data_IF_294485688347
#
_entry.id   IF_294485688347
#
_cell.length_a   1.000
_cell.length_b   1.000
_cell.length_c   1.000
_cell.angle_alpha   90.00
_cell.angle_beta   90.00
_cell.angle_gamma   90.00
#
_symmetry.space_group_name_H-M   'P 1'
#
loop_
_entity.id
_entity.type
_entity.pdbx_description
1 polymer ?
#
# COMPACT_ATOMS: atom_id res chain seq x y z
N UNK A 1 43.88 -61.40 17.26
CA UNK A 1 42.68 -60.49 17.01
C UNK A 1 41.27 -60.22 18.46
N UNK A 2 41.90 -59.24 19.23
CA UNK A 2 41.63 -59.35 21.03
C UNK A 2 40.62 -57.99 20.67
N UNK A 3 39.36 -58.17 20.87
CA UNK A 3 38.22 -56.85 20.96
C UNK A 3 38.28 -56.77 22.21
N UNK A 4 38.61 -55.62 22.96
CA UNK A 4 38.50 -54.54 23.84
C UNK A 4 36.89 -53.62 24.38
N UNK A 5 36.16 -54.45 25.20
CA UNK A 5 34.69 -54.20 25.29
C UNK A 5 34.99 -53.38 26.28
N UNK A 6 34.94 -51.65 26.57
CA UNK A 6 34.80 -50.50 27.22
C UNK A 6 33.80 -50.87 27.67
N UNK A 7 33.32 -50.60 29.16
CA UNK A 7 31.77 -50.29 29.63
C UNK A 7 31.79 -48.88 30.37
N UNK A 8 30.96 -48.36 30.02
CA UNK A 8 30.53 -46.93 30.23
C UNK A 8 29.64 -47.05 31.37
N UNK A 9 30.09 -46.92 33.00
CA UNK A 9 29.21 -46.68 34.04
C UNK A 9 28.27 -45.42 34.14
N UNK A 10 26.92 -46.00 33.80
CA UNK A 10 25.71 -44.83 33.70
C UNK A 10 25.56 -44.27 34.64
N UNK A 11 25.45 -43.22 35.07
CA UNK A 11 25.35 -42.75 36.47
C UNK A 11 23.90 -42.05 36.26
N UNK A 12 22.61 -42.61 36.85
CA UNK A 12 21.39 -42.33 36.98
C UNK A 12 21.07 -41.44 37.99
N UNK A 13 20.79 -39.90 38.02
CA UNK A 13 20.55 -39.37 38.52
C UNK A 13 18.64 -39.27 38.81
N UNK A 14 18.21 -39.38 39.34
CA UNK A 14 16.31 -39.39 39.68
C UNK A 14 16.55 -38.01 40.64
N UNK A 15 16.27 -37.07 39.33
CA UNK A 15 15.66 -35.65 40.19
C UNK A 15 13.95 -35.66 39.66
N UNK A 16 13.68 -35.42 41.05
CA UNK A 16 12.00 -35.54 40.56
C UNK A 16 11.92 -33.86 40.48
N UNK A 17 11.53 -33.51 39.27
CA UNK A 17 10.96 -31.95 38.94
C UNK A 17 9.50 -31.77 39.84
N UNK A 18 9.70 -30.92 41.10
CA UNK A 18 9.14 -29.85 41.77
C UNK A 18 8.75 -28.66 41.03
N UNK A 19 7.23 -28.60 40.26
CA UNK A 19 6.84 -28.04 39.58
C UNK A 19 5.72 -27.18 40.92
N UNK A 20 6.92 -25.96 41.27
CA UNK A 20 5.93 -24.85 41.59
C UNK A 20 4.70 -24.54 40.94
N UNK A 21 3.79 -24.09 41.83
CA UNK A 21 2.28 -23.74 40.93
C UNK A 21 2.93 -22.15 40.95
N UNK A 22 3.58 -21.70 39.60
CA UNK A 22 3.71 -20.26 39.19
C UNK A 22 1.46 -19.86 38.65
N UNK A 23 1.23 -19.27 39.79
CA UNK A 23 -0.11 -18.63 39.53
C UNK A 23 0.46 -17.68 38.45
N UNK A 24 0.38 -17.96 37.56
CA UNK A 24 0.33 -16.46 36.00
C UNK A 24 -1.29 -16.55 35.52
N UNK A 25 -1.29 -15.81 36.46
CA UNK A 25 -2.74 -15.27 36.02
C UNK A 25 -2.83 -14.64 34.78
N UNK A 26 -3.73 -15.32 33.73
CA UNK A 26 -4.01 -15.59 32.14
C UNK A 26 -4.31 -13.31 32.83
N UNK A 27 -3.96 -12.82 32.10
CA UNK A 27 -4.13 -11.64 31.65
C UNK A 27 -4.33 -11.77 30.41
N UNK A 28 -5.82 -11.90 30.09
CA UNK A 28 -6.66 -11.57 28.40
C UNK A 28 -5.78 -10.47 28.06
N UNK A 29 -4.97 -10.22 27.55
CA UNK A 29 -4.11 -9.59 26.89
C UNK A 29 -4.76 -9.24 25.82
N UNK A 30 -6.07 -8.46 25.77
CA UNK A 30 -6.86 -8.10 24.46
C UNK A 30 -6.45 -8.05 23.00
N UNK A 31 -6.59 -8.28 22.13
CA UNK A 31 -5.65 -8.30 20.69
C UNK A 31 -5.41 -7.26 20.64
N UNK A 32 -4.41 -6.23 20.15
CA UNK A 32 -4.04 -4.95 20.16
C UNK A 32 -5.27 -4.40 18.97
N UNK A 33 -5.56 -3.01 19.39
CA UNK A 33 -6.46 -2.40 18.20
C UNK A 33 -5.93 -1.55 17.37
N UNK A 34 -6.90 -2.71 16.23
CA UNK A 34 -6.55 -2.05 15.08
C UNK A 34 -6.23 -1.24 14.51
N UNK A 35 -5.11 0.03 14.48
CA UNK A 35 -4.65 1.39 14.02
C UNK A 35 -5.89 1.23 12.86
N UNK A 36 -6.61 3.13 13.09
CA UNK A 36 -7.88 3.04 12.29
C UNK A 36 -7.01 5.02 12.10
N UNK A 37 -6.00 5.44 12.46
CA UNK A 37 -5.58 6.67 11.76
C UNK A 37 -4.19 6.69 11.32
N UNK A 38 -4.33 7.78 10.31
CA UNK A 38 -2.75 7.94 9.85
C UNK A 38 -1.66 8.29 11.00
N UNK A 39 -0.38 8.92 10.63
CA UNK A 39 0.72 9.20 11.42
C UNK A 39 0.17 10.77 12.16
N UNK A 40 -0.47 11.28 11.62
CA UNK A 40 -1.21 12.43 12.56
C UNK A 40 -1.94 12.54 12.81
N UNK A 41 -2.80 11.39 13.12
CA UNK A 41 -3.84 11.20 13.95
C UNK A 41 -5.39 11.26 13.53
N UNK A 42 -5.01 11.54 11.87
CA UNK A 42 -6.45 12.23 11.24
C UNK A 42 -7.36 10.19 11.12
N UNK A 43 -8.69 10.31 11.60
CA UNK A 43 -9.10 8.80 11.17
C UNK A 43 -9.46 8.70 9.78
N UNK A 44 -9.28 7.42 9.19
CA UNK A 44 -9.83 6.85 8.17
C UNK A 44 -11.02 7.40 8.00
N UNK A 45 -11.36 7.13 6.84
CA UNK A 45 -12.64 7.67 6.58
C UNK A 45 -13.67 6.26 6.28
N UNK A 46 -13.00 4.70 6.87
CA UNK A 46 -13.75 3.97 6.86
C UNK A 46 -12.72 2.87 8.04
N UNK A 47 -13.44 1.54 8.32
CA UNK A 47 -13.03 0.60 9.37
C UNK A 47 -12.13 -0.34 8.31
N UNK A 48 -10.90 -0.06 8.81
CA UNK A 48 -10.22 -1.01 8.18
C UNK A 48 -9.77 -2.32 9.46
N UNK A 49 -9.78 -3.46 8.77
CA UNK A 49 -9.78 -5.15 9.50
C UNK A 49 -7.92 -5.45 9.92
N UNK A 50 -7.40 -4.87 8.35
CA UNK A 50 -6.30 -5.32 8.37
C UNK A 50 -5.43 -4.39 9.41
N UNK A 51 -4.69 -5.46 10.66
CA UNK A 51 -3.55 -4.84 11.55
C UNK A 51 -2.35 -4.35 11.14
N UNK A 52 -1.74 -5.30 9.67
CA UNK A 52 -0.77 -4.41 9.13
C UNK A 52 -1.25 -4.21 7.47
N UNK A 53 -1.85 -3.00 7.47
CA UNK A 53 -2.68 -1.90 6.64
C UNK A 53 -1.49 -1.34 6.46
N UNK A 54 -0.60 -0.48 7.45
CA UNK A 54 0.61 0.22 7.55
C UNK A 54 1.95 -1.00 7.58
N UNK A 55 2.46 -1.41 6.99
CA UNK A 55 3.92 -2.41 7.30
C UNK A 55 4.95 -1.60 6.51
N UNK A 56 5.81 -2.69 6.39
CA UNK A 56 7.47 -2.19 5.65
C UNK A 56 7.13 -2.14 4.16
N UNK A 57 6.38 -2.54 3.73
CA UNK A 57 5.99 -2.09 2.02
C UNK A 57 5.42 -1.06 1.45
N UNK A 58 5.03 0.06 2.83
CA UNK A 58 4.32 1.02 1.84
C UNK A 58 4.48 2.35 3.24
N UNK A 59 5.11 2.05 3.99
CA UNK A 59 5.80 3.01 5.04
C UNK A 59 6.91 4.28 4.80
N UNK A 60 7.40 4.05 3.69
CA UNK A 60 8.34 4.67 3.15
C UNK A 60 8.10 5.76 2.91
N UNK A 61 6.34 6.67 3.32
CA UNK A 61 6.36 8.30 3.06
C UNK A 61 5.06 8.33 4.37
N UNK A 62 5.11 9.39 4.87
CA UNK A 62 3.88 9.72 5.71
C UNK A 62 2.77 10.54 4.97
N UNK A 63 2.73 10.04 3.81
CA UNK A 63 1.15 10.62 3.15
C UNK A 63 0.18 9.41 2.93
N UNK A 64 -1.13 9.56 3.29
CA UNK A 64 -1.99 8.72 3.58
C UNK A 64 -3.11 9.26 2.35
N UNK A 65 -3.10 8.96 1.63
CA UNK A 65 -4.47 9.25 0.11
C UNK A 65 -5.92 9.48 1.00
N UNK A 66 -6.21 8.68 1.82
CA UNK A 66 -7.44 8.43 2.55
C UNK A 66 -7.74 9.59 3.14
N UNK A 67 -6.71 10.37 3.78
CA UNK A 67 -7.08 10.80 4.66
C UNK A 67 -6.82 12.92 4.51
N UNK A 68 -5.95 12.51 3.34
CA UNK A 68 -5.03 13.80 2.85
C UNK A 68 -5.64 14.41 1.44
N UNK A 69 -6.32 13.40 0.88
CA UNK A 69 -7.68 13.93 -0.51
C UNK A 69 -8.80 14.06 0.28
N UNK A 70 -8.61 15.43 -0.41
CA UNK A 70 -10.12 16.20 0.32
C UNK A 70 -11.51 15.94 0.13
N UNK A 71 -12.78 16.22 0.20
CA UNK A 71 -13.81 16.15 -0.64
C UNK A 71 -13.62 17.07 -1.94
N UNK A 72 -13.29 18.49 -1.99
CA UNK A 72 -13.49 19.15 -3.13
C UNK A 72 -12.34 18.66 -4.03
N UNK A 73 -11.21 18.10 -3.85
CA UNK A 73 -10.46 17.43 -5.05
C UNK A 73 -11.31 15.76 -5.57
N UNK A 74 -12.12 15.02 -4.60
CA UNK A 74 -12.83 13.81 -5.24
C UNK A 74 -13.85 14.67 -6.07
N UNK A 75 -15.06 15.68 -5.40
CA UNK A 75 -16.15 16.15 -6.09
C UNK A 75 -15.38 16.47 -7.55
N UNK A 76 -14.62 17.35 -7.41
CA UNK A 76 -13.44 18.40 -8.69
C UNK A 76 -13.83 17.05 -10.20
N UNK A 77 -13.06 15.89 -9.40
CA UNK A 77 -13.17 14.51 -10.92
C UNK A 77 -14.12 13.98 -10.25
N UNK A 78 -15.43 14.57 -10.16
CA UNK A 78 -16.48 13.89 -10.54
C UNK A 78 -16.49 12.43 -10.01
N UNK A 79 -15.76 12.06 -8.69
CA UNK A 79 -15.79 10.86 -8.25
C UNK A 79 -16.66 11.10 -6.87
N UNK A 80 -17.64 9.90 -6.81
CA UNK A 80 -18.19 9.57 -5.46
C UNK A 80 -17.79 9.44 -4.04
N UNK A 81 -17.60 10.78 -3.57
CA UNK A 81 -16.97 10.72 -2.18
C UNK A 81 -17.67 9.24 -0.94
N UNK A 82 -19.18 8.88 -1.22
CA UNK A 82 -19.23 8.41 -0.09
C UNK A 82 -18.68 6.98 -0.84
N UNK A 83 -18.09 6.46 -1.90
CA UNK A 83 -18.04 5.42 -2.67
C UNK A 83 -16.59 5.20 -2.07
N UNK A 84 -15.49 6.08 -0.99
CA UNK A 84 -14.54 5.49 -0.92
C UNK A 84 -13.92 4.69 0.00
N UNK A 85 -13.17 3.67 -0.12
CA UNK A 85 -12.93 2.29 0.14
C UNK A 85 -11.43 2.26 0.54
N UNK A 86 -11.00 1.31 1.19
CA UNK A 86 -9.59 0.71 1.46
C UNK A 86 -9.19 0.04 0.08
N UNK A 87 -7.69 0.69 -0.20
CA UNK A 87 -7.62 -0.29 -1.34
C UNK A 87 -6.54 -1.12 -1.00
N UNK A 88 -6.40 -1.34 -0.09
CA UNK A 88 -5.67 -2.84 1.00
C UNK A 88 -6.51 -3.64 0.65
N UNK A 89 -6.79 -4.64 0.00
CA UNK A 89 -7.49 -5.97 0.28
C UNK A 89 -7.10 -7.26 1.27
N UNK A 90 -6.25 -6.93 1.91
CA UNK A 90 -5.46 -8.30 2.86
C UNK A 90 -4.52 -7.66 3.76
N UNK A 91 -3.81 -8.30 4.81
CA UNK A 91 -2.80 -7.78 5.77
C UNK A 91 -1.52 -8.03 4.57
N UNK A 92 -1.07 -7.21 5.09
CA UNK A 92 0.75 -7.13 4.57
C UNK A 92 0.58 -6.53 3.31
N UNK A 93 -0.68 -5.72 2.80
CA UNK A 93 -0.53 -5.52 1.50
C UNK A 93 0.37 -4.40 1.27
N UNK A 94 1.11 -4.77 -0.36
CA UNK A 94 2.33 -3.94 -0.36
C UNK A 94 1.65 -2.80 -1.20
N UNK A 95 0.95 -1.79 -0.98
CA UNK A 95 0.46 -0.88 -0.96
C UNK A 95 -0.81 -0.55 -0.29
N UNK A 96 -1.11 1.03 0.51
CA UNK A 96 -2.00 1.22 1.53
C UNK A 96 -2.64 2.86 0.39
N UNK A 97 -4.00 3.12 0.55
CA UNK A 97 -4.36 3.68 -0.01
C UNK A 97 -5.96 3.75 -0.34
N UNK A 98 -6.57 4.99 -1.14
CA UNK A 98 -8.17 5.24 -1.52
C UNK A 98 -8.51 4.70 -3.02
N UNK A 99 -9.69 4.12 -2.89
CA UNK A 99 -10.46 3.97 -3.92
C UNK A 99 -11.42 4.54 -3.97
N UNK A 100 -12.06 5.29 -5.32
CA UNK A 100 -13.19 6.27 -5.33
C UNK A 100 -13.76 5.68 -6.34
N UNK A 101 -15.37 5.47 -6.66
CA UNK A 101 -16.36 5.28 -7.99
C UNK A 101 -16.37 6.28 -8.77
N UNK A 102 -16.51 6.45 -9.82
CA UNK A 102 -17.15 7.60 -10.81
C UNK A 102 -18.56 7.56 -10.48
N UNK A 103 -19.02 9.09 -10.38
CA UNK A 103 -20.68 9.06 -10.76
C UNK A 103 -21.14 8.73 -12.06
N UNK A 104 -20.42 8.89 -13.16
CA UNK A 104 -21.44 9.04 -14.20
C UNK A 104 -21.32 7.28 -14.85
N UNK A 105 -21.21 6.41 -14.54
CA UNK A 105 -21.15 5.10 -14.47
C UNK A 105 -21.18 4.00 -13.43
N UNK A 106 -20.81 4.43 -12.17
CA UNK A 106 -20.98 3.72 -10.91
C UNK A 106 -20.11 2.41 -10.64
N UNK A 107 -19.04 2.39 -11.53
CA UNK A 107 -17.97 1.22 -12.29
C UNK A 107 -17.01 1.83 -12.17
N UNK A 108 -16.78 2.58 -12.94
CA UNK A 108 -15.05 3.08 -13.20
C UNK A 108 -14.42 3.64 -12.07
N UNK A 109 -13.09 3.73 -11.82
CA UNK A 109 -12.84 3.95 -10.74
C UNK A 109 -11.45 4.40 -10.41
N UNK A 110 -10.83 5.72 -9.38
CA UNK A 110 -9.78 5.91 -9.05
C UNK A 110 -9.47 5.45 -7.76
N UNK A 111 -7.74 5.49 -8.26
CA UNK A 111 -7.66 4.81 -6.65
C UNK A 111 -6.20 5.95 -6.59
N UNK A 112 -5.73 6.04 -5.46
CA UNK A 112 -4.54 6.49 -4.98
C UNK A 112 -4.10 5.78 -4.30
N UNK A 113 -2.99 5.30 -4.14
CA UNK A 113 -2.02 4.11 -3.15
C UNK A 113 -0.46 4.69 -3.18
N UNK A 114 0.27 4.12 -1.77
CA UNK A 114 1.31 4.42 -1.50
C UNK A 114 1.80 2.99 -1.32
N UNK A 115 2.59 2.90 -2.26
CA UNK A 115 4.00 1.81 -1.65
C UNK A 115 5.68 2.06 -1.94
N UNK A 116 5.72 1.13 -1.42
CA UNK A 116 7.68 1.59 -1.20
C UNK A 116 8.42 0.69 -2.71
N UNK A 117 8.76 1.49 -3.34
CA UNK A 117 10.58 1.63 -4.03
C UNK A 117 10.54 0.22 -3.95
N UNK A 118 10.76 -0.82 -5.14
CA UNK A 118 11.84 -1.68 -4.18
C UNK A 118 13.27 -1.84 -4.25
N UNK A 119 13.63 -0.78 -5.59
CA UNK A 119 14.78 -0.31 -5.59
C UNK A 119 14.96 1.16 -4.81
N UNK A 120 14.87 1.68 -4.10
CA UNK A 120 14.45 3.06 -3.39
C UNK A 120 15.70 4.28 -3.96
N UNK A 121 16.89 3.56 -4.10
CA UNK A 121 18.36 4.06 -4.70
C UNK A 121 18.02 5.12 -6.05
N UNK A 122 17.16 3.75 -6.90
CA UNK A 122 17.23 3.51 -8.01
C UNK A 122 15.65 4.99 -8.70
N UNK A 123 15.26 4.99 -7.85
CA UNK A 123 13.86 6.36 -7.55
C UNK A 123 12.91 5.43 -8.61
N UNK A 124 12.53 6.64 -9.56
CA UNK A 124 11.33 6.13 -10.54
C UNK A 124 11.92 5.44 -11.73
N UNK A 125 12.80 4.87 -11.97
CA UNK A 125 13.35 4.46 -13.07
C UNK A 125 13.97 2.72 -12.66
N UNK A 126 14.17 2.72 -11.26
CA UNK A 126 13.59 1.64 -10.45
C UNK A 126 12.44 0.92 -10.64
N UNK A 127 11.90 2.02 -10.05
CA UNK A 127 10.22 1.14 -10.03
C UNK A 127 9.76 0.92 -11.76
N UNK A 128 9.98 1.45 -12.51
CA UNK A 128 10.23 1.43 -13.94
C UNK A 128 10.24 0.16 -14.39
N UNK A 129 11.51 -0.47 -14.12
CA UNK A 129 12.35 -1.46 -14.16
C UNK A 129 11.69 -2.67 -13.68
N UNK A 130 11.41 -2.92 -12.76
CA UNK A 130 10.56 -3.44 -11.69
C UNK A 130 9.03 -4.06 -12.42
N UNK A 131 8.72 -3.23 -12.97
CA UNK A 131 7.28 -3.19 -14.11
C UNK A 131 7.24 -3.12 -15.07
N UNK A 132 8.08 -3.40 -15.72
CA UNK A 132 8.25 -3.38 -17.19
C UNK A 132 7.32 -4.74 -18.03
N UNK A 133 7.34 -6.09 -17.04
CA UNK A 133 6.86 -7.04 -17.61
C UNK A 133 5.34 -6.97 -18.08
N UNK A 134 4.63 -5.82 -17.29
CA UNK A 134 3.28 -5.53 -17.00
C UNK A 134 2.72 -4.42 -17.33
N UNK A 135 3.32 -3.35 -17.25
CA UNK A 135 2.96 -2.14 -17.93
C UNK A 135 3.79 -1.61 -18.97
N UNK A 136 2.96 -0.67 -19.69
CA UNK A 136 3.47 0.13 -21.25
C UNK A 136 3.48 1.89 -20.61
N UNK A 137 5.10 1.62 -20.45
CA UNK A 137 5.01 3.16 -20.00
C UNK A 137 5.47 3.99 -20.80
N UNK A 138 4.97 5.22 -21.00
CA UNK A 138 4.54 6.43 -21.58
C UNK A 138 6.13 7.23 -21.32
N UNK A 139 6.02 8.51 -21.81
CA UNK A 139 6.85 10.00 -21.88
C UNK A 139 6.41 10.00 -20.43
N UNK A 140 7.79 10.71 -19.34
CA UNK A 140 7.63 10.86 -18.14
C UNK A 140 7.59 12.37 -18.23
N UNK A 141 6.84 13.34 -17.92
CA UNK A 141 6.50 14.37 -17.48
C UNK A 141 7.00 15.58 -16.42
N UNK A 142 7.34 16.77 -16.39
CA UNK A 142 7.13 17.36 -15.08
C UNK A 142 6.21 17.55 -14.56
N UNK A 143 5.43 17.85 -13.39
CA UNK A 143 4.67 18.45 -12.57
C UNK A 143 4.80 18.95 -11.48
N UNK A 144 4.21 19.96 -11.16
CA UNK A 144 4.74 21.10 -10.48
C UNK A 144 6.06 21.13 -10.07
N UNK A 145 7.36 20.60 -10.67
CA UNK A 145 8.86 20.52 -10.58
C UNK A 145 9.03 19.31 -10.21
N UNK A 146 8.14 18.23 -10.28
CA UNK A 146 8.45 17.17 -9.98
C UNK A 146 8.22 16.03 -10.95
N UNK A 147 9.67 15.32 -11.18
CA UNK A 147 9.21 13.86 -12.53
C UNK A 147 8.14 13.12 -11.90
N UNK A 148 7.52 12.89 -13.07
CA UNK A 148 5.88 11.93 -12.71
C UNK A 148 6.10 10.91 -13.84
N UNK A 149 6.15 9.56 -13.83
CA UNK A 149 6.41 8.43 -14.63
C UNK A 149 4.71 7.98 -14.92
N UNK A 150 4.57 7.93 -16.31
CA UNK A 150 2.90 7.07 -16.69
C UNK A 150 2.94 6.28 -17.53
N UNK A 151 2.24 5.08 -17.39
CA UNK A 151 1.66 3.92 -17.39
C UNK A 151 0.76 3.38 -17.40
N UNK A 152 0.24 2.37 -18.13
CA UNK A 152 -0.93 1.85 -18.45
C UNK A 152 -0.97 0.30 -18.56
N UNK A 153 -1.53 -0.49 -18.05
CA UNK A 153 -1.52 -2.01 -17.97
C UNK A 153 -2.20 -2.94 -19.19
N UNK A 154 -3.49 -1.90 -19.40
CA UNK A 154 -3.83 -2.13 -21.15
C UNK A 154 -4.50 -0.48 -21.62
N UNK A 155 -5.62 -0.81 -22.51
CA UNK A 155 -6.43 0.45 -23.03
C UNK A 155 -7.61 1.16 -21.64
N UNK A 156 -7.72 0.26 -21.08
CA UNK A 156 -8.76 0.71 -20.03
C UNK A 156 -8.46 1.60 -18.98
N UNK A 157 -7.29 1.45 -18.67
CA UNK A 157 -6.43 2.34 -17.20
C UNK A 157 -5.33 2.70 -17.87
N UNK A 158 -5.04 3.97 -16.94
CA UNK A 158 -3.59 4.70 -16.58
C UNK A 158 -2.98 4.86 -15.34
N UNK A 159 -2.08 4.75 -14.98
CA UNK A 159 -1.56 5.48 -13.84
C UNK A 159 -0.33 6.46 -14.04
N UNK A 160 -0.36 7.22 -12.87
CA UNK A 160 0.50 8.59 -12.91
C UNK A 160 1.27 8.44 -11.89
N UNK A 161 2.59 8.44 -11.72
CA UNK A 161 3.71 7.69 -10.33
C UNK A 161 4.58 8.74 -10.05
N UNK A 162 4.57 9.41 -8.31
CA UNK A 162 5.82 10.31 -8.54
C UNK A 162 6.51 9.75 -6.63
N UNK A 163 7.22 9.90 -7.08
CA UNK A 163 8.39 9.52 -5.83
C UNK A 163 8.24 10.46 -4.65
N UNK A 164 7.81 9.94 -3.15
CA UNK A 164 7.49 10.33 -2.11
C UNK A 164 8.37 9.91 -0.90
N UNK A 165 9.69 10.24 -0.56
CA UNK A 165 10.56 9.36 0.30
C UNK A 165 11.15 8.55 -0.73
N UNK A 166 11.61 7.04 -0.14
CA UNK A 166 11.29 5.75 -0.48
C UNK A 166 9.99 4.96 -0.86
N UNK A 167 9.01 5.81 -0.90
CA UNK A 167 7.94 5.12 -1.63
C UNK A 167 7.48 6.03 -2.79
N UNK A 168 6.26 5.12 -3.94
CA UNK A 168 5.66 5.75 -4.98
C UNK A 168 4.33 6.21 -4.11
N UNK A 169 3.82 7.49 -4.76
CA UNK A 169 2.37 7.71 -4.80
C UNK A 169 2.08 7.34 -6.36
N UNK A 170 0.81 6.48 -6.47
CA UNK A 170 0.35 6.14 -7.45
C UNK A 170 -0.74 6.78 -7.51
N UNK A 171 -0.80 7.43 -8.91
CA UNK A 171 -2.81 7.63 -9.02
C UNK A 171 -3.32 6.92 -10.20
N UNK A 172 -4.11 6.15 -10.10
CA UNK A 172 -4.82 4.64 -10.94
C UNK A 172 -6.17 5.20 -11.58
N UNK A 173 -6.19 5.61 -12.71
CA UNK A 173 -8.01 5.28 -13.52
C UNK A 173 -8.12 4.40 -13.85
N UNK A 174 -9.07 3.50 -14.03
CA UNK A 174 -9.23 2.18 -14.54
C UNK A 174 -11.00 2.61 -15.06
N UNK A 175 -11.04 2.95 -16.33
CA UNK A 175 -12.45 3.16 -17.39
C UNK A 175 -12.92 2.09 -17.94
N UNK A 176 -14.53 1.81 -17.51
CA UNK A 176 -14.91 0.35 -18.20
C UNK A 176 -16.22 0.64 -18.91
N UNK A 177 -16.38 0.03 -19.73
CA UNK A 177 -17.87 0.08 -20.70
C UNK A 177 -16.70 0.61 -22.24
N UNK A 178 -17.93 0.19 -23.62
CA UNK A 178 -17.76 0.40 -24.63
C UNK A 178 -16.71 2.15 -24.90
N UNK A 179 -18.01 2.76 -24.60
CA UNK A 179 -17.92 4.17 -24.51
C UNK A 179 -16.59 5.09 -23.74
N UNK A 180 -15.65 3.91 -23.29
CA UNK A 180 -15.17 4.89 -22.35
C UNK A 180 -13.80 5.55 -22.95
N UNK A 181 -13.40 6.55 -22.22
CA UNK A 181 -12.18 7.46 -23.18
C UNK A 181 -10.67 7.14 -23.50
N UNK A 182 -10.38 7.70 -24.55
CA UNK A 182 -8.90 7.05 -25.21
C UNK A 182 -7.78 6.96 -24.39
N UNK A 183 -7.10 5.76 -24.08
CA UNK A 183 -5.86 5.59 -23.00
C UNK A 183 -5.32 7.19 -22.57
N UNK A 184 -5.06 7.40 -23.36
CA UNK A 184 -4.46 9.54 -23.54
C UNK A 184 -5.53 10.18 -22.67
N UNK A 185 -6.67 10.39 -22.77
CA UNK A 185 -7.54 11.07 -22.01
C UNK A 185 -7.39 10.36 -20.45
N UNK A 186 -7.31 8.95 -20.57
CA UNK A 186 -7.36 8.12 -18.83
C UNK A 186 -5.68 8.94 -18.09
N UNK A 187 -5.31 8.88 -18.51
CA UNK A 187 -4.17 9.11 -18.35
C UNK A 187 -3.67 10.92 -18.27
N UNK A 188 -4.35 11.45 -19.18
CA UNK A 188 -4.43 13.34 -18.64
C UNK A 188 -5.22 13.17 -17.36
N UNK A 189 -6.37 12.37 -17.00
CA UNK A 189 -7.04 12.47 -15.68
C UNK A 189 -6.52 11.68 -14.36
N UNK A 190 -5.53 11.15 -14.97
CA UNK A 190 -4.75 10.56 -13.56
C UNK A 190 -3.62 11.73 -13.19
N UNK A 191 -2.76 12.02 -14.03
CA UNK A 191 -2.19 13.28 -14.12
C UNK A 191 -2.53 14.45 -13.49
N UNK A 192 -4.30 15.05 -13.66
CA UNK A 192 -4.53 16.28 -13.15
C UNK A 192 -5.20 15.73 -11.73
N UNK A 193 -5.95 14.85 -11.85
CA UNK A 193 -5.86 14.33 -10.08
C UNK A 193 -4.35 14.14 -9.50
N UNK A 194 -3.62 13.69 -9.59
CA UNK A 194 -2.32 13.66 -9.16
C UNK A 194 -1.40 15.31 -8.76
N UNK A 195 -2.08 15.86 -9.80
CA UNK A 195 -1.79 17.67 -9.80
C UNK A 195 -2.45 18.26 -8.76
N UNK A 196 -3.38 17.78 -8.44
CA UNK A 196 -4.63 18.43 -7.37
C UNK A 196 -4.04 17.73 -5.76
N UNK A 197 -3.55 16.82 -5.96
CA UNK A 197 -2.89 16.14 -4.44
C UNK A 197 -1.48 16.17 -4.33
N UNK A 198 -1.02 16.98 -5.57
CA UNK A 198 0.73 17.06 -5.14
C UNK A 198 0.98 18.29 -4.11
N UNK A 199 0.32 18.86 -3.76
CA UNK A 199 0.78 19.98 -2.63
C UNK A 199 1.28 18.75 -0.95
N UNK A 200 0.16 17.90 -1.10
CA UNK A 200 0.09 17.18 0.44
C UNK A 200 1.39 16.18 0.31
N UNK A 201 1.23 15.98 -1.05
CA UNK A 201 2.67 14.69 -1.00
C UNK A 201 4.25 14.82 -1.00
N UNK A 202 4.55 14.94 0.14
CA UNK A 202 6.14 15.15 0.44
C UNK A 202 6.74 14.93 -0.41
N UNK A 203 8.52 15.46 -0.81
CA UNK A 203 9.12 14.80 -1.65
C UNK A 203 9.52 13.67 -1.49
#
# INVERSE_FOLDING_TARGET
MLLLAVALPGCTTAGNPTVSPTNSDPSSLAPPAIRQTDDAGRPLPFKTEFPNRWNINNNGTPYEPCTQVTRDQVDQFQLDAESIRDAAASNFQTARGCTWTFRDDGRSFLTQAVGNMMEPKQGLDGHKQVNSGGITWYSDVILSGRRVILGSINPSDCGAYVRSGDAVVGTSITRFGRDRPPTSDICKAALNFLQSTMVSIPD
#
